data_IF_595622855229
#
_entry.id   IF_595622855229
#
_cell.length_a   1.000
_cell.length_b   1.000
_cell.length_c   1.000
_cell.angle_alpha   90.00
_cell.angle_beta   90.00
_cell.angle_gamma   90.00
#
_symmetry.space_group_name_H-M   'P 1'
#
loop_
_entity.id
_entity.type
_entity.pdbx_description
1 polymer ?
#
# COMPACT_ATOMS: atom_id res chain seq x y z
N UNK A 1 32.82 -51.49 -1.91
CA UNK A 1 31.37 -51.34 -1.53
C UNK A 1 31.22 -49.45 -1.91
N UNK A 2 30.87 -48.96 -2.54
CA UNK A 2 30.87 -47.59 -2.38
C UNK A 2 29.13 -47.32 -1.95
N UNK A 3 28.86 -46.81 -0.85
CA UNK A 3 27.20 -45.80 -0.36
C UNK A 3 27.36 -45.15 -1.65
N UNK A 4 26.59 -45.07 -2.62
CA UNK A 4 26.02 -43.80 -3.03
C UNK A 4 24.95 -43.36 -1.85
N UNK A 5 25.39 -42.12 -1.77
CA UNK A 5 24.59 -41.20 -0.97
C UNK A 5 23.46 -40.47 -1.67
N UNK A 6 22.16 -41.37 -2.17
CA UNK A 6 20.87 -40.95 -2.50
C UNK A 6 20.44 -39.46 -1.30
N UNK A 7 20.80 -38.36 -2.65
CA UNK A 7 20.36 -37.08 -2.06
C UNK A 7 19.18 -37.17 -2.96
N UNK A 8 18.02 -36.84 -2.03
CA UNK A 8 16.99 -36.61 -2.09
C UNK A 8 16.66 -35.10 -3.36
N UNK A 9 16.71 -35.32 -4.03
CA UNK A 9 16.24 -34.12 -4.93
C UNK A 9 15.00 -33.77 -5.02
N UNK A 10 14.77 -32.50 -3.99
CA UNK A 10 13.01 -32.33 -3.95
C UNK A 10 13.22 -31.48 -5.19
N UNK A 11 11.64 -32.36 -6.09
CA UNK A 11 11.58 -32.01 -7.34
C UNK A 11 10.91 -30.13 -6.90
N UNK A 12 10.51 -29.33 -7.77
CA UNK A 12 10.48 -28.20 -7.99
C UNK A 12 9.35 -28.12 -7.23
N UNK A 13 7.88 -28.34 -7.92
CA UNK A 13 7.01 -28.79 -7.63
C UNK A 13 6.63 -29.52 -5.69
N UNK A 14 7.35 -30.11 -5.23
CA UNK A 14 7.47 -30.37 -4.04
C UNK A 14 8.15 -29.20 -2.77
N UNK A 15 9.04 -28.45 -3.48
CA UNK A 15 9.42 -26.77 -2.70
C UNK A 15 8.62 -26.13 -2.58
N UNK A 16 7.77 -26.02 -3.78
CA UNK A 16 7.06 -25.04 -3.68
C UNK A 16 5.77 -25.59 -2.68
N UNK A 17 4.98 -26.52 -3.34
CA UNK A 17 3.94 -26.87 -1.98
C UNK A 17 4.29 -26.85 -0.41
N UNK A 18 5.81 -26.92 -0.11
CA UNK A 18 5.84 -26.38 1.44
C UNK A 18 6.20 -25.27 1.76
N UNK A 19 6.10 -24.33 1.02
CA UNK A 19 6.56 -23.26 1.30
C UNK A 19 5.32 -22.73 1.36
N UNK A 20 4.21 -22.84 0.64
CA UNK A 20 2.59 -22.73 0.30
C UNK A 20 1.88 -22.99 1.95
N UNK A 21 2.64 -24.59 1.92
CA UNK A 21 2.22 -24.77 3.53
C UNK A 21 2.46 -23.79 4.81
N UNK A 22 4.01 -23.78 4.86
CA UNK A 22 4.66 -23.24 5.56
C UNK A 22 4.47 -21.88 6.30
N UNK A 23 4.08 -20.77 4.50
CA UNK A 23 3.22 -19.77 4.93
C UNK A 23 2.03 -19.48 5.19
N UNK A 24 0.80 -20.65 4.93
CA UNK A 24 -0.70 -21.14 5.39
C UNK A 24 -0.59 -21.28 6.85
N UNK A 25 0.50 -21.57 7.60
CA UNK A 25 0.17 -22.01 8.82
C UNK A 25 1.48 -21.60 9.30
N UNK A 26 2.08 -20.36 9.18
CA UNK A 26 3.47 -19.53 9.72
C UNK A 26 3.39 -18.26 9.87
N UNK A 27 2.25 -18.21 9.62
CA UNK A 27 1.92 -16.25 10.14
C UNK A 27 2.52 -15.88 11.08
N UNK A 28 2.96 -14.71 10.93
CA UNK A 28 4.33 -13.75 12.44
C UNK A 28 3.83 -12.70 12.10
N UNK A 29 3.67 -12.16 13.52
CA UNK A 29 3.64 -10.77 14.05
C UNK A 29 4.40 -10.18 13.27
N UNK A 30 4.32 -8.65 14.10
CA UNK A 30 5.35 -7.97 13.74
C UNK A 30 6.09 -8.02 15.09
N UNK A 31 6.12 -7.84 15.90
CA UNK A 31 6.95 -8.18 16.87
C UNK A 31 6.80 -9.18 18.15
N UNK A 32 8.30 -9.54 18.31
CA UNK A 32 8.43 -10.59 18.96
C UNK A 32 8.96 -10.18 20.21
N UNK A 33 8.92 -11.13 21.66
CA UNK A 33 9.63 -10.81 22.79
C UNK A 33 10.96 -11.47 22.62
N UNK A 34 12.10 -10.60 23.24
CA UNK A 34 13.65 -11.19 22.77
C UNK A 34 13.40 -12.46 24.05
N UNK A 35 13.70 -13.60 23.63
CA UNK A 35 13.69 -15.08 23.94
C UNK A 35 12.01 -15.86 23.99
N UNK A 36 11.79 -15.60 23.34
CA UNK A 36 10.00 -16.28 23.13
C UNK A 36 10.62 -16.72 21.81
N UNK A 37 10.40 -18.05 21.49
CA UNK A 37 9.61 -18.42 20.18
C UNK A 37 8.90 -17.70 19.22
N UNK A 38 9.14 -17.62 18.14
CA UNK A 38 7.80 -16.85 16.94
C UNK A 38 6.63 -17.85 17.30
N UNK A 39 5.28 -17.47 18.25
CA UNK A 39 4.52 -17.58 17.32
C UNK A 39 4.22 -18.58 16.05
N UNK A 40 3.63 -19.00 15.59
CA UNK A 40 3.14 -19.39 14.40
C UNK A 40 1.70 -19.39 14.23
N UNK A 41 1.02 -18.43 13.36
CA UNK A 41 -0.44 -18.54 13.30
C UNK A 41 -0.87 -18.95 11.96
N UNK A 42 -2.33 -19.90 11.89
CA UNK A 42 -2.75 -20.15 10.54
C UNK A 42 -3.76 -18.71 9.97
N UNK A 43 -3.27 -18.49 8.98
CA UNK A 43 -4.41 -18.18 7.70
C UNK A 43 -5.62 -17.87 7.99
N UNK A 44 -6.17 -18.59 8.17
CA UNK A 44 -7.90 -18.90 8.33
C UNK A 44 -8.27 -18.08 9.42
N UNK A 45 -7.66 -18.70 10.89
CA UNK A 45 -8.07 -18.16 12.30
C UNK A 45 -7.47 -16.52 12.05
N UNK A 46 -6.32 -16.29 11.82
CA UNK A 46 -5.92 -14.77 11.51
C UNK A 46 -6.91 -14.25 10.35
N UNK A 47 -7.32 -14.71 9.11
CA UNK A 47 -8.77 -14.03 8.75
C UNK A 47 -10.12 -13.90 9.46
N UNK A 48 -10.33 -14.87 10.48
CA UNK A 48 -10.85 -14.56 10.87
C UNK A 48 -11.19 -13.08 11.99
N UNK A 49 -9.83 -13.77 12.76
CA UNK A 49 -9.35 -12.62 13.90
C UNK A 49 -9.51 -11.05 13.35
N UNK A 50 -9.13 -10.90 11.99
CA UNK A 50 -9.48 -9.89 11.66
C UNK A 50 -10.35 -9.25 10.90
N UNK A 51 -11.60 -9.85 10.92
CA UNK A 51 -12.34 -10.12 9.64
C UNK A 51 -12.39 -9.76 8.74
N UNK A 52 -11.24 -10.46 7.54
CA UNK A 52 -10.95 -10.20 6.58
C UNK A 52 -11.82 -11.39 5.79
N UNK A 53 -12.54 -11.43 5.22
CA UNK A 53 -13.61 -12.69 4.33
C UNK A 53 -12.79 -13.19 3.45
N UNK A 54 -12.06 -12.46 2.51
CA UNK A 54 -10.77 -12.62 1.33
C UNK A 54 -10.13 -12.45 1.08
N UNK A 55 -8.43 -13.32 0.39
CA UNK A 55 -7.59 -12.78 0.51
C UNK A 55 -6.86 -13.81 -0.76
N UNK A 56 -6.16 -13.18 -1.91
CA UNK A 56 -5.59 -13.47 -2.81
C UNK A 56 -3.95 -12.98 -2.84
N UNK A 57 -3.39 -14.36 -3.26
CA UNK A 57 -2.07 -13.77 -2.94
C UNK A 57 -0.92 -14.37 -4.29
N UNK A 58 0.08 -13.90 -5.01
CA UNK A 58 0.96 -14.64 -5.90
C UNK A 58 2.25 -14.03 -5.43
N UNK A 59 3.16 -15.22 -5.86
CA UNK A 59 4.38 -15.33 -5.23
C UNK A 59 5.28 -15.44 -6.64
N UNK A 60 6.51 -14.28 -6.75
CA UNK A 60 7.11 -14.10 -7.50
C UNK A 60 8.79 -14.89 -7.08
N UNK A 61 9.27 -15.86 -7.98
CA UNK A 61 10.62 -16.42 -7.74
C UNK A 61 11.04 -16.78 -8.61
N UNK A 62 12.58 -16.40 -8.88
CA UNK A 62 13.45 -16.73 -10.15
C UNK A 62 12.64 -15.60 -11.38
N UNK A 63 11.93 -14.63 -11.46
CA UNK A 63 11.78 -13.63 -12.08
C UNK A 63 10.24 -14.49 -13.00
N UNK A 64 9.77 -15.43 -12.30
CA UNK A 64 8.40 -16.11 -12.87
C UNK A 64 7.12 -16.15 -11.71
N UNK A 65 6.13 -16.45 -11.62
CA UNK A 65 5.18 -16.46 -10.98
C UNK A 65 5.32 -17.55 -10.59
N UNK A 66 5.71 -18.20 -8.74
CA UNK A 66 5.49 -19.15 -8.94
C UNK A 66 4.68 -20.40 -8.22
N UNK A 67 3.49 -19.69 -7.85
CA UNK A 67 2.46 -20.02 -7.35
C UNK A 67 1.05 -18.67 -7.36
N UNK A 68 -0.27 -18.44 -7.22
CA UNK A 68 -0.99 -17.93 -7.06
C UNK A 68 -2.22 -18.66 -6.30
N UNK A 69 -3.03 -17.81 -5.41
CA UNK A 69 -3.88 -18.64 -4.71
C UNK A 69 -4.71 -17.95 -3.70
N UNK A 70 -6.08 -17.80 -3.89
CA UNK A 70 -7.21 -17.10 -3.50
C UNK A 70 -7.73 -18.15 -2.13
N UNK A 71 -7.85 -17.52 -0.97
CA UNK A 71 -8.18 -17.87 0.64
C UNK A 71 -9.44 -17.07 0.78
N UNK A 72 -10.31 -17.99 1.64
CA UNK A 72 -11.93 -17.33 1.88
C UNK A 72 -13.06 -17.16 1.03
N UNK A 73 -13.47 -15.87 1.19
CA UNK A 73 -14.91 -15.77 0.26
C UNK A 73 -14.96 -14.40 -0.87
N UNK A 74 -15.58 -14.71 -1.66
CA UNK A 74 -15.39 -13.17 -2.47
C UNK A 74 -16.57 -12.05 -1.51
N UNK A 75 -17.86 -12.20 -0.86
CA UNK A 75 -18.86 -11.82 -0.26
C UNK A 75 -18.78 -12.67 1.06
N UNK A 76 -19.02 -12.30 1.88
CA UNK A 76 -19.33 -12.48 3.68
C UNK A 76 -20.79 -12.78 3.73
N UNK A 77 -20.86 -14.25 4.39
CA UNK A 77 -21.79 -14.69 4.14
C UNK A 77 -22.60 -15.69 2.97
N UNK A 78 -21.03 -15.76 1.88
CA UNK A 78 -21.56 -16.47 1.09
C UNK A 78 -20.43 -17.98 0.86
N UNK A 79 -20.54 -18.89 0.13
CA UNK A 79 -19.62 -19.82 -0.11
C UNK A 79 -18.71 -19.57 -1.44
N UNK A 80 -19.04 -18.99 -2.38
CA UNK A 80 -18.33 -18.47 -3.36
C UNK A 80 -16.48 -17.99 -2.57
N UNK A 81 -15.85 -19.25 -3.19
CA UNK A 81 -14.28 -18.74 -3.29
C UNK A 81 -13.75 -18.16 -3.54
N UNK A 82 -12.52 -17.31 -3.43
CA UNK A 82 -11.66 -16.41 -4.42
C UNK A 82 -11.08 -17.58 -4.55
N UNK A 83 -10.45 -17.34 -6.04
CA UNK A 83 -9.84 -17.76 -6.94
C UNK A 83 -8.79 -16.51 -7.25
N UNK A 84 -7.79 -17.10 -7.60
CA UNK A 84 -6.45 -15.90 -8.21
C UNK A 84 -6.92 -15.27 -9.47
N UNK A 85 -8.26 -15.25 -10.10
CA UNK A 85 -8.69 -14.81 -11.30
C UNK A 85 -9.54 -13.76 -11.04
N UNK A 86 -10.13 -13.68 -9.67
CA UNK A 86 -10.97 -12.84 -9.41
C UNK A 86 -10.46 -11.41 -9.52
N UNK A 87 -11.29 -10.39 -9.78
CA UNK A 87 -10.49 -8.60 -9.67
C UNK A 87 -10.64 -8.23 -8.12
N UNK A 88 -9.86 -7.83 -7.67
CA UNK A 88 -9.63 -6.78 -6.54
C UNK A 88 -9.19 -5.23 -7.59
N UNK A 89 -9.78 -4.11 -6.10
CA UNK A 89 -9.06 -2.91 -6.66
C UNK A 89 -7.63 -2.98 -6.39
N UNK A 90 -6.96 -2.70 -7.31
CA UNK A 90 -5.70 -2.41 -6.83
C UNK A 90 -4.90 -1.02 -5.92
N UNK A 91 -5.89 0.12 -5.88
CA UNK A 91 -5.59 0.79 -5.08
C UNK A 91 -4.35 1.81 -6.02
N UNK A 92 -3.81 2.42 -4.77
CA UNK A 92 -2.53 3.09 -4.96
C UNK A 92 -1.46 2.29 -5.79
N UNK A 93 -1.85 1.04 -6.31
CA UNK A 93 -0.57 0.57 -6.92
C UNK A 93 -1.15 1.02 -8.63
N UNK A 94 -2.25 1.38 -8.80
CA UNK A 94 -2.82 2.37 -9.87
C UNK A 94 -1.61 2.95 -10.43
N UNK A 95 -0.84 3.80 -9.44
CA UNK A 95 -0.16 4.60 -9.54
C UNK A 95 1.48 4.59 -10.39
N UNK A 96 1.72 3.11 -9.58
CA UNK A 96 3.20 2.47 -10.68
C UNK A 96 2.94 2.26 -11.73
N UNK A 97 1.97 1.70 -12.26
CA UNK A 97 1.13 1.44 -13.77
C UNK A 97 1.27 2.30 -14.76
N UNK A 98 0.42 3.20 -14.03
CA UNK A 98 0.60 5.04 -14.65
C UNK A 98 2.04 5.64 -15.38
N UNK A 99 2.81 5.12 -13.36
CA UNK A 99 4.26 6.13 -14.20
C UNK A 99 5.23 5.48 -15.20
N UNK A 100 4.56 4.12 -15.31
CA UNK A 100 5.02 3.05 -16.34
C UNK A 100 4.90 3.35 -17.81
N UNK A 101 3.41 3.61 -18.13
CA UNK A 101 3.09 4.30 -19.00
C UNK A 101 4.04 5.71 -19.71
N UNK A 102 3.98 6.50 -18.69
CA UNK A 102 4.58 7.89 -19.13
C UNK A 102 5.74 7.65 -19.27
N UNK A 103 6.58 7.04 -18.36
CA UNK A 103 8.02 6.44 -18.94
C UNK A 103 7.94 6.42 -20.44
N UNK A 104 7.00 5.94 -21.17
CA UNK A 104 7.03 5.29 -22.72
C UNK A 104 6.91 6.73 -23.32
N UNK A 105 6.29 7.37 -22.75
CA UNK A 105 6.15 9.33 -23.50
C UNK A 105 7.22 9.61 -23.60
N UNK A 106 8.08 9.66 -22.40
CA UNK A 106 9.43 9.82 -22.13
C UNK A 106 10.64 9.58 -22.92
N UNK A 107 10.49 8.48 -23.56
CA UNK A 107 11.52 7.65 -24.49
C UNK A 107 10.98 7.92 -25.29
N UNK A 108 9.48 8.26 -25.90
CA UNK A 108 9.18 8.94 -26.94
C UNK A 108 9.49 10.51 -27.29
N UNK A 109 10.04 10.62 -26.59
CA UNK A 109 10.15 12.65 -26.52
C UNK A 109 9.04 13.73 -26.54
N UNK A 110 7.86 12.74 -25.92
CA UNK A 110 6.75 13.63 -26.16
C UNK A 110 6.60 14.18 -24.63
N UNK A 111 7.13 13.47 -23.53
CA UNK A 111 7.31 14.58 -22.15
C UNK A 111 8.91 14.51 -22.13
N UNK A 112 8.88 15.83 -21.10
CA UNK A 112 10.10 15.67 -20.75
C UNK A 112 9.84 15.51 -18.85
N UNK A 113 10.24 14.94 -18.12
CA UNK A 113 10.50 14.57 -16.82
C UNK A 113 10.72 16.19 -15.63
N UNK A 114 11.78 17.39 -16.22
CA UNK A 114 11.75 18.24 -15.86
C UNK A 114 11.63 19.92 -16.60
N UNK A 115 10.50 19.54 -17.44
CA UNK A 115 9.45 20.90 -17.90
C UNK A 115 8.91 21.25 -17.34
N UNK A 116 8.17 22.38 -17.18
CA UNK A 116 6.95 22.64 -16.43
C UNK A 116 5.67 21.95 -17.13
N UNK A 117 4.86 21.18 -16.26
CA UNK A 117 3.88 20.35 -16.81
C UNK A 117 2.80 21.11 -17.51
N UNK A 118 2.08 22.09 -17.61
CA UNK A 118 1.65 23.00 -17.90
C UNK A 118 2.20 23.12 -19.22
N UNK A 119 3.38 23.08 -20.00
CA UNK A 119 3.24 22.81 -21.41
C UNK A 119 2.75 21.66 -22.27
N UNK A 120 2.54 20.34 -21.41
CA UNK A 120 1.60 19.64 -21.87
C UNK A 120 -0.22 19.54 -21.42
N UNK A 121 -0.34 20.18 -20.60
CA UNK A 121 -1.55 19.99 -20.59
C UNK A 121 -2.37 21.53 -21.60
N UNK A 122 -3.67 20.93 -22.21
CA UNK A 122 -4.58 21.66 -22.98
C UNK A 122 -5.82 22.42 -22.40
N UNK A 123 -6.08 21.35 -22.02
CA UNK A 123 -7.95 21.58 -21.60
C UNK A 123 -7.62 21.99 -19.67
N UNK A 124 -7.17 22.07 -19.10
CA UNK A 124 -6.77 22.96 -17.57
C UNK A 124 -5.26 23.28 -17.44
N UNK A 125 -5.01 23.94 -16.60
CA UNK A 125 -3.15 24.49 -15.89
C UNK A 125 -3.53 24.31 -14.55
N UNK A 126 -2.37 24.30 -14.20
CA UNK A 126 -1.83 24.08 -12.62
C UNK A 126 -2.43 25.33 -12.58
N UNK A 127 -2.55 26.20 -11.61
CA UNK A 127 -2.97 28.00 -11.27
C UNK A 127 -1.45 27.83 -10.56
N UNK A 128 -1.26 29.20 -11.15
CA UNK A 128 -0.02 29.87 -10.06
C UNK A 128 -0.42 30.46 -9.34
N UNK A 129 1.17 30.12 -8.69
CA UNK A 129 1.10 30.78 -6.57
C UNK A 129 2.29 31.41 -6.42
N UNK A 130 2.40 31.67 -5.48
CA UNK A 130 3.70 32.45 -5.15
C UNK A 130 4.97 31.33 -5.14
N UNK A 131 4.85 30.19 -4.95
CA UNK A 131 6.01 29.03 -4.51
C UNK A 131 6.13 28.51 -6.22
N UNK A 132 5.14 28.48 -6.93
CA UNK A 132 5.69 28.20 -8.27
C UNK A 132 5.94 29.77 -9.59
N UNK A 133 6.42 30.76 -9.06
CA UNK A 133 7.15 31.63 -9.27
C UNK A 133 8.18 31.21 -10.22
N UNK A 134 9.42 30.59 -9.57
CA UNK A 134 10.93 30.73 -10.00
C UNK A 134 10.74 29.07 -9.83
N UNK A 135 9.71 27.93 -9.00
CA UNK A 135 10.03 26.43 -9.46
C UNK A 135 8.69 26.24 -10.17
N UNK A 136 8.79 25.42 -11.47
CA UNK A 136 7.84 25.28 -11.80
C UNK A 136 7.56 23.37 -11.46
N UNK A 137 6.45 23.13 -11.36
CA UNK A 137 5.36 21.79 -11.15
C UNK A 137 6.13 20.73 -12.41
N UNK A 138 6.61 19.91 -12.41
CA UNK A 138 7.23 19.33 -13.31
C UNK A 138 6.12 17.42 -13.20
N UNK A 139 6.68 16.69 -14.32
CA UNK A 139 6.00 15.49 -14.04
C UNK A 139 6.74 14.55 -13.16
N UNK A 140 8.17 14.91 -13.29
CA UNK A 140 8.54 14.66 -12.29
C UNK A 140 8.22 14.69 -10.51
N UNK A 141 7.92 15.86 -10.40
CA UNK A 141 7.40 16.42 -8.96
C UNK A 141 6.59 15.65 -8.48
N UNK A 142 5.32 15.32 -9.56
CA UNK A 142 3.83 15.22 -9.42
C UNK A 142 3.95 13.12 -9.28
N UNK A 143 5.03 12.47 -10.13
CA UNK A 143 5.02 11.01 -9.83
C UNK A 143 5.99 10.63 -8.03
N UNK A 144 6.59 11.76 -8.12
CA UNK A 144 7.28 11.36 -6.62
C UNK A 144 6.64 12.14 -5.16
N UNK A 145 5.36 12.58 -5.66
CA UNK A 145 5.18 13.05 -4.57
C UNK A 145 5.52 14.89 -3.74
N UNK A 146 5.90 14.78 -4.67
CA UNK A 146 6.64 16.25 -4.46
C UNK A 146 6.68 17.38 -5.41
N UNK A 147 5.53 17.96 -5.88
CA UNK A 147 5.05 18.68 -6.51
C UNK A 147 4.50 20.32 -5.87
N UNK A 148 4.66 19.63 -4.24
CA UNK A 148 4.17 20.87 -3.44
C UNK A 148 2.21 20.68 -3.11
N UNK A 149 2.17 19.64 -3.48
CA UNK A 149 0.37 19.88 -3.59
C UNK A 149 0.02 19.38 -2.12
N UNK A 150 -1.40 19.47 -1.69
CA UNK A 150 -2.08 19.31 -0.51
C UNK A 150 -2.29 17.74 -0.39
N UNK A 151 -1.80 17.18 0.43
CA UNK A 151 -2.22 15.83 1.16
C UNK A 151 -3.40 15.25 0.98
N UNK A 152 -3.73 14.36 -0.25
CA UNK A 152 -5.21 14.36 -0.16
C UNK A 152 -5.30 12.52 -0.80
N UNK A 153 -6.02 11.83 0.25
CA UNK A 153 -6.70 11.04 -0.57
C UNK A 153 -8.19 11.22 -1.21
N UNK A 154 -8.60 11.01 -2.50
CA UNK A 154 -9.93 11.11 -3.04
C UNK A 154 -10.73 9.92 -2.12
N UNK A 155 -12.15 10.75 -2.20
CA UNK A 155 -13.66 9.91 -1.72
C UNK A 155 -13.83 9.44 -3.42
N UNK A 156 -14.01 7.76 -2.76
CA UNK A 156 -14.97 6.89 -3.57
C UNK A 156 -16.28 7.15 -3.96
N UNK A 157 -16.84 7.20 -4.70
CA UNK A 157 -18.47 7.32 -5.13
C UNK A 157 -19.09 5.96 -5.46
N UNK A 158 -19.93 5.42 -4.69
CA UNK A 158 -20.24 3.98 -4.56
C UNK A 158 -20.71 3.86 -6.56
N UNK A 159 -20.89 2.79 -6.66
CA UNK A 159 -21.74 2.25 -7.67
C UNK A 159 -22.91 2.67 -8.23
N UNK A 160 -23.10 3.54 -9.28
CA UNK A 160 -24.23 4.06 -9.60
C UNK A 160 -24.60 5.16 -9.08
N UNK A 161 -23.85 5.97 -8.73
CA UNK A 161 -23.54 7.12 -8.33
C UNK A 161 -23.10 8.05 -9.34
N UNK A 162 -23.24 9.37 -9.57
CA UNK A 162 -23.05 10.72 -10.34
C UNK A 162 -21.25 10.88 -9.65
N UNK A 163 -20.37 10.32 -10.32
CA UNK A 163 -18.86 10.50 -10.35
C UNK A 163 -18.94 11.62 -10.68
N UNK A 164 -17.38 12.62 -10.25
CA UNK A 164 -17.29 13.87 -11.11
C UNK A 164 -16.21 13.67 -11.80
N UNK A 165 -16.38 14.08 -13.44
CA UNK A 165 -14.88 14.09 -14.13
C UNK A 165 -13.76 14.51 -13.42
N UNK A 166 -12.67 14.35 -14.25
CA UNK A 166 -11.12 14.39 -13.41
C UNK A 166 -11.32 16.25 -13.85
N UNK A 167 -11.85 16.90 -14.82
CA UNK A 167 -11.34 18.55 -14.56
C UNK A 167 -12.53 19.11 -13.05
N UNK A 168 -13.34 18.14 -12.53
CA UNK A 168 -14.17 18.37 -11.74
C UNK A 168 -13.27 18.56 -10.49
N UNK A 169 -12.36 17.24 -10.45
CA UNK A 169 -11.67 17.11 -9.09
C UNK A 169 -10.36 17.91 -9.42
N UNK A 170 -9.78 18.27 -10.30
CA UNK A 170 -8.81 19.43 -10.45
C UNK A 170 -9.02 21.15 -10.28
N UNK A 171 -10.63 21.05 -10.78
CA UNK A 171 -10.79 22.82 -10.75
C UNK A 171 -11.78 23.06 -9.27
N UNK A 172 -11.68 21.70 -8.47
CA UNK A 172 -12.38 21.30 -6.80
C UNK A 172 -14.42 22.31 -7.41
N UNK A 173 -14.78 21.20 -8.08
CA UNK A 173 -16.05 21.97 -8.11
C UNK A 173 -16.89 20.79 -8.21
N UNK A 174 -17.87 20.98 -7.89
CA UNK A 174 -19.44 19.80 -7.92
C UNK A 174 -19.52 19.24 -9.14
N UNK A 175 -19.49 17.95 -8.83
CA UNK A 175 -19.94 17.16 -7.95
C UNK A 175 -18.47 16.57 -6.76
N UNK A 176 -17.33 17.09 -7.08
CA UNK A 176 -16.50 16.80 -6.77
C UNK A 176 -16.41 17.57 -5.05
N UNK A 177 -15.89 16.27 -3.96
CA UNK A 177 -15.35 17.09 -2.55
C UNK A 177 -13.66 17.35 -2.90
N UNK A 178 -13.13 17.33 -3.96
CA UNK A 178 -11.72 17.73 -3.93
C UNK A 178 -11.57 19.16 -3.76
N UNK A 179 -10.81 19.67 -3.18
CA UNK A 179 -10.43 21.34 -2.82
C UNK A 179 -9.95 21.79 -4.20
N UNK A 180 -9.68 21.28 -5.26
CA UNK A 180 -9.02 21.35 -6.56
C UNK A 180 -7.31 20.98 -6.28
N UNK A 181 -7.16 21.62 -7.38
CA UNK A 181 -5.09 21.92 -7.28
C UNK A 181 -4.73 22.88 -6.82
N UNK A 182 -4.02 23.06 -5.83
CA UNK A 182 -3.52 24.21 -5.32
C UNK A 182 -1.92 23.84 -5.08
N UNK A 183 -0.89 24.86 -5.23
CA UNK A 183 0.41 24.47 -4.92
C UNK A 183 1.21 25.39 -3.65
N UNK A 184 0.80 24.76 -2.78
CA UNK A 184 1.31 25.63 -1.20
C UNK A 184 2.82 25.47 -1.25
N UNK A 185 3.14 24.85 -1.29
CA UNK A 185 5.06 24.48 -1.29
C UNK A 185 5.90 24.58 -2.19
N UNK A 186 7.62 25.20 -2.10
CA UNK A 186 7.88 24.63 -3.41
C UNK A 186 8.37 23.25 -3.72
N UNK A 187 7.94 23.19 -5.33
CA UNK A 187 7.82 22.09 -5.97
C UNK A 187 8.78 21.72 -6.12
N UNK A 188 9.96 19.92 -5.29
CA UNK A 188 10.72 19.54 -5.03
C UNK A 188 11.00 19.27 -3.79
N UNK A 189 10.58 20.59 -3.18
CA UNK A 189 11.10 20.81 -1.27
C UNK A 189 10.95 19.45 -0.63
N UNK A 190 10.04 19.03 -0.99
CA UNK A 190 9.35 17.66 0.08
C UNK A 190 8.73 16.82 -0.68
N UNK A 191 8.41 15.19 -0.31
CA UNK A 191 7.54 14.62 -0.77
C UNK A 191 6.17 14.50 -0.09
N UNK A 192 4.94 14.87 -0.34
CA UNK A 192 3.90 14.66 0.37
C UNK A 192 2.51 14.05 0.11
N UNK A 193 2.17 12.77 -0.11
CA UNK A 193 1.30 12.07 -0.72
C UNK A 193 0.52 12.61 -1.32
N UNK A 194 -0.24 12.52 -2.11
CA UNK A 194 -1.67 13.79 -3.04
C UNK A 194 -1.63 12.87 -3.76
N UNK A 195 -3.11 12.37 -3.99
CA UNK A 195 -3.44 11.69 -5.29
C UNK A 195 -4.15 12.86 -6.62
N UNK A 196 -4.11 14.25 -6.24
CA UNK A 196 -4.29 15.25 -6.92
C UNK A 196 -3.04 14.85 -7.84
N UNK A 197 -1.93 14.62 -7.68
CA UNK A 197 -0.60 14.77 -8.52
C UNK A 197 -0.99 13.71 -9.98
N UNK A 198 -1.53 12.94 -9.30
CA UNK A 198 -1.89 11.67 -10.54
C UNK A 198 -3.00 12.36 -11.19
N UNK A 199 -4.35 12.91 -11.12
CA UNK A 199 -5.06 13.86 -11.39
C UNK A 199 -4.70 14.34 -12.67
N UNK A 200 -3.65 15.09 -12.38
CA UNK A 200 -2.89 16.05 -13.04
C UNK A 200 -1.93 15.56 -14.17
N UNK A 201 -1.34 14.14 -13.84
CA UNK A 201 -0.73 13.25 -14.95
C UNK A 201 -2.05 12.54 -15.78
N UNK A 202 -2.91 12.54 -14.89
CA UNK A 202 -4.27 11.53 -15.84
C UNK A 202 -4.51 12.45 -17.00
N UNK A 203 -4.75 13.73 -16.41
CA UNK A 203 -5.24 14.77 -17.66
C UNK A 203 -4.41 15.01 -18.71
N UNK A 204 -2.63 15.05 -18.31
CA UNK A 204 -1.82 15.35 -19.15
C UNK A 204 -1.62 14.27 -20.84
N UNK A 205 -1.87 12.90 -20.24
CA UNK A 205 -1.83 11.71 -20.71
C UNK A 205 -3.39 11.98 -21.85
N UNK A 206 -4.10 12.46 -21.64
CA UNK A 206 -5.27 12.32 -22.34
C UNK A 206 -5.85 13.64 -23.46
N UNK A 207 -4.78 14.66 -22.46
CA UNK A 207 -4.17 15.97 -23.59
C UNK A 207 -3.28 15.83 -24.85
N UNK A 208 -2.23 14.59 -24.06
CA UNK A 208 -1.49 14.52 -25.32
C UNK A 208 -2.15 13.34 -26.54
N UNK A 209 -2.35 12.23 -25.88
CA UNK A 209 -2.84 11.10 -26.79
C UNK A 209 -4.10 11.67 -27.19
N UNK A 210 -4.89 12.82 -26.70
CA UNK A 210 -6.13 13.09 -27.33
C UNK A 210 -7.36 11.05 -27.15
N UNK A 211 -7.01 10.45 -26.12
CA UNK A 211 -7.44 9.42 -26.01
C UNK A 211 -8.41 9.50 -24.66
N UNK A 212 -9.08 8.81 -24.35
CA UNK A 212 -9.38 7.98 -23.11
C UNK A 212 -8.50 7.52 -22.14
N UNK A 213 -8.02 7.76 -20.57
CA UNK A 213 -6.77 7.02 -20.03
C UNK A 213 -6.71 5.64 -19.95
N UNK A 214 -8.25 5.17 -20.05
CA UNK A 214 -8.17 3.61 -19.97
C UNK A 214 -7.39 2.74 -20.91
N UNK A 215 -7.87 3.65 -22.53
CA UNK A 215 -7.69 3.29 -23.42
C UNK A 215 -5.71 3.20 -23.61
N UNK A 216 -5.32 4.29 -23.32
CA UNK A 216 -4.09 4.58 -23.31
C UNK A 216 -3.41 3.58 -22.63
N UNK A 217 -3.66 3.26 -21.10
CA UNK A 217 -2.83 2.46 -20.05
C UNK A 217 -3.42 0.78 -21.02
N UNK A 218 -4.52 0.63 -21.40
CA UNK A 218 -4.28 -0.84 -22.21
C UNK A 218 -3.76 -1.05 -23.18
N UNK A 219 -2.55 0.14 -24.18
CA UNK A 219 -2.16 0.22 -25.48
C UNK A 219 -0.94 -0.02 -24.71
N UNK A 220 -0.43 1.07 -23.84
CA UNK A 220 0.73 1.13 -23.32
C UNK A 220 1.87 0.27 -22.49
N UNK A 221 0.94 -0.54 -21.73
CA UNK A 221 1.15 -1.43 -20.32
C UNK A 221 0.33 -2.64 -20.69
N UNK A 222 -1.03 -2.95 -20.35
CA UNK A 222 -2.03 -3.56 -19.98
C UNK A 222 -1.11 -4.74 -20.71
N UNK A 223 -2.04 -4.62 -21.95
CA UNK A 223 -1.69 -6.04 -23.23
C UNK A 223 0.01 -6.18 -23.34
N UNK A 224 0.93 -4.98 -23.66
CA UNK A 224 2.06 -5.20 -23.89
C UNK A 224 2.60 -6.41 -22.72
N UNK A 225 2.32 -6.55 -21.70
CA UNK A 225 2.62 -7.18 -20.23
C UNK A 225 1.21 -8.58 -19.95
N UNK A 226 0.61 -8.73 -20.98
CA UNK A 226 -0.46 -9.82 -20.59
C UNK A 226 -1.29 -9.72 -19.86
N UNK A 227 -1.70 -8.31 -19.31
CA UNK A 227 -1.87 -8.30 -17.58
C UNK A 227 -3.95 -8.49 -18.37
N UNK A 228 -4.66 -9.09 -19.30
CA UNK A 228 -5.73 -9.48 -19.95
C UNK A 228 -6.76 -9.62 -18.74
N UNK A 229 -6.76 -9.77 -17.32
CA UNK A 229 -7.62 -9.32 -16.34
C UNK A 229 -7.93 -7.92 -15.98
N UNK A 230 -6.73 -7.34 -16.19
CA UNK A 230 -6.58 -5.77 -15.81
C UNK A 230 -7.35 -4.61 -16.80
N UNK A 231 -7.96 -3.96 -15.69
CA UNK A 231 -8.49 -2.81 -16.88
C UNK A 231 -8.48 -1.57 -15.38
N UNK A 232 -8.08 -0.30 -16.57
CA UNK A 232 -8.78 1.15 -15.91
C UNK A 232 -9.94 1.92 -16.23
N UNK A 233 -10.92 0.46 -17.01
CA UNK A 233 -12.29 1.23 -17.26
C UNK A 233 -13.15 1.49 -16.27
N UNK A 234 -13.63 2.90 -16.43
CA UNK A 234 -15.00 3.05 -15.41
C UNK A 234 -16.01 3.92 -16.23
N UNK A 235 -17.30 3.35 -16.00
CA UNK A 235 -17.54 2.07 -15.15
C UNK A 235 -16.99 0.92 -15.77
N UNK A 236 -16.60 -0.31 -14.83
CA UNK A 236 -16.22 -1.78 -15.09
C UNK A 236 -17.12 -2.08 -16.12
N UNK A 237 -16.60 -2.66 -17.27
CA UNK A 237 -17.16 -3.47 -17.98
C UNK A 237 -17.95 -5.05 -17.78
N UNK A 238 -19.30 -5.04 -18.15
CA UNK A 238 -20.58 -5.79 -17.13
C UNK A 238 -19.75 -7.60 -17.30
N UNK A 239 -18.91 -7.64 -18.27
CA UNK A 239 -17.79 -9.21 -18.21
C UNK A 239 -17.39 -9.10 -17.22
N UNK A 240 -16.37 -8.02 -16.96
CA UNK A 240 -15.39 -8.30 -15.44
C UNK A 240 -16.21 -7.89 -14.42
N UNK A 241 -17.12 -7.55 -14.28
CA UNK A 241 -18.24 -7.46 -12.80
C UNK A 241 -18.83 -8.70 -12.34
N UNK A 242 -18.55 -9.66 -13.22
CA UNK A 242 -18.92 -11.17 -12.60
C UNK A 242 -17.66 -11.63 -12.02
N UNK A 243 -16.91 -11.04 -12.08
CA UNK A 243 -15.17 -11.53 -11.51
C UNK A 243 -14.47 -10.78 -10.83
N UNK A 244 -15.39 -9.97 -9.83
CA UNK A 244 -15.25 -8.91 -8.89
C UNK A 244 -15.50 -9.35 -7.33
N UNK A 245 -14.58 -8.94 -6.70
CA UNK A 245 -14.70 -9.75 -5.21
C UNK A 245 -15.49 -8.62 -4.67
N UNK A 246 -16.68 -8.67 -3.75
CA UNK A 246 -17.17 -7.52 -2.80
C UNK A 246 -16.08 -6.94 -1.73
N UNK A 247 -16.07 -5.79 -1.40
CA UNK A 247 -15.17 -4.65 -0.89
C UNK A 247 -16.09 -4.96 0.57
N UNK A 248 -15.69 -5.31 1.78
CA UNK A 248 -16.00 -5.11 3.40
C UNK A 248 -15.68 -4.00 3.96
N UNK A 249 -16.41 -3.65 4.85
CA UNK A 249 -16.10 -2.91 6.14
C UNK A 249 -15.23 -3.08 7.25
N UNK A 250 -14.58 -2.35 8.30
CA UNK A 250 -13.99 -2.44 9.24
C UNK A 250 -14.88 -3.69 10.13
N UNK A 251 -16.56 -3.90 10.17
CA UNK A 251 -17.34 -4.79 10.51
C UNK A 251 -17.20 -6.13 10.00
N UNK A 252 -16.20 -6.11 8.57
CA UNK A 252 -16.13 -7.38 8.03
C UNK A 252 -17.93 -7.74 7.18
N UNK A 253 -18.68 -6.20 7.05
CA UNK A 253 -19.67 -6.00 6.02
C UNK A 253 -19.54 -5.76 4.55
N UNK A 254 -20.02 -6.45 3.75
CA UNK A 254 -20.32 -5.67 2.46
C UNK A 254 -20.51 -3.89 2.46
N UNK A 255 -19.45 -3.36 1.79
CA UNK A 255 -19.59 -1.96 1.27
C UNK A 255 -20.74 -2.06 0.55
N UNK A 256 -21.27 -0.43 0.69
CA UNK A 256 -22.17 0.18 -0.10
C UNK A 256 -21.90 -0.32 -1.85
N UNK A 257 -23.29 -0.86 -2.03
CA UNK A 257 -23.28 -1.32 -3.76
C UNK A 257 -21.84 -2.58 -4.14
N UNK A 258 -21.38 -3.07 -2.81
CA UNK A 258 -19.95 -3.89 -3.26
C UNK A 258 -18.89 -3.58 -3.15
N UNK A 259 -18.61 -2.16 -3.96
CA UNK A 259 -17.34 -1.51 -4.28
C UNK A 259 -17.63 0.47 -4.60
N UNK A 260 -16.31 1.05 -4.61
CA UNK A 260 -16.86 2.23 -5.14
C UNK A 260 -15.87 2.52 -6.27
N UNK A 261 -15.99 3.58 -6.76
CA UNK A 261 -15.58 4.29 -8.08
C UNK A 261 -14.41 5.24 -7.71
N UNK A 262 -13.61 5.63 -8.28
CA UNK A 262 -12.69 6.53 -7.93
C UNK A 262 -12.48 7.42 -9.40
N UNK A 263 -12.59 8.69 -9.09
CA UNK A 263 -12.54 9.59 -10.24
C UNK A 263 -11.34 9.75 -11.27
N UNK A 264 -10.42 9.72 -10.49
CA UNK A 264 -9.00 9.90 -10.84
C UNK A 264 -8.44 8.06 -10.91
N UNK A 265 -8.50 7.63 -12.23
CA UNK A 265 -8.19 6.40 -12.56
C UNK A 265 -6.23 6.11 -12.17
N UNK A 266 -5.86 7.16 -12.81
CA UNK A 266 -4.44 7.04 -12.92
C UNK A 266 -3.96 7.13 -11.08
N UNK A 267 -4.57 7.53 -10.24
CA UNK A 267 -4.39 7.22 -8.76
C UNK A 267 -4.82 5.96 -8.05
N UNK A 268 -5.69 5.73 -8.30
CA UNK A 268 -6.63 4.17 -7.47
C UNK A 268 -7.93 3.55 -8.46
N UNK A 269 -8.00 3.64 -9.78
CA UNK A 269 -8.92 3.04 -10.49
C UNK A 269 -8.34 1.60 -11.35
N UNK A 270 -7.28 1.44 -11.39
CA UNK A 270 -6.91 0.09 -11.69
C UNK A 270 -7.39 -0.92 -10.99
N UNK A 271 -8.63 -2.08 -11.97
CA UNK A 271 -9.01 -3.61 -11.06
C UNK A 271 -7.90 -3.89 -11.88
N UNK A 272 -7.53 -5.32 -10.75
CA UNK A 272 -6.30 -6.55 -11.32
C UNK A 272 -6.43 -7.73 -10.43
N UNK A 273 -5.72 -8.53 -10.56
CA UNK A 273 -5.05 -9.69 -10.10
C UNK A 273 -4.08 -9.37 -9.07
N UNK A 274 -3.76 -10.35 -8.68
CA UNK A 274 -2.37 -10.82 -8.01
C UNK A 274 -1.30 -11.30 -9.23
N UNK A 275 -1.78 -12.07 -10.10
CA UNK A 275 -1.14 -12.82 -11.03
C UNK A 275 -0.48 -11.41 -11.82
N UNK A 276 -1.48 -10.74 -12.81
CA UNK A 276 -1.24 -9.64 -13.66
C UNK A 276 -0.55 -8.76 -13.12
N UNK A 277 -0.56 -8.25 -11.44
CA UNK A 277 -0.18 -7.45 -10.75
C UNK A 277 1.67 -7.66 -11.10
N UNK A 278 1.50 -9.45 -10.99
CA UNK A 278 3.27 -9.96 -10.54
C UNK A 278 3.69 -9.68 -12.06
N UNK A 279 3.02 -9.89 -13.16
CA UNK A 279 3.88 -9.88 -14.61
C UNK A 279 3.89 -8.40 -14.57
N UNK A 280 3.52 -7.59 -14.28
CA UNK A 280 3.34 -5.89 -14.10
C UNK A 280 5.29 -5.74 -13.15
N UNK A 281 5.14 -6.49 -11.69
CA UNK A 281 6.69 -6.42 -11.30
C UNK A 281 7.91 -6.99 -11.30
N UNK A 282 7.27 -8.18 -12.46
CA UNK A 282 8.40 -9.33 -13.21
C UNK A 282 9.02 -7.68 -14.23
N UNK A 283 7.84 -7.51 -15.14
CA UNK A 283 8.56 -6.58 -16.49
C UNK A 283 9.62 -5.43 -15.36
N UNK A 284 8.98 -4.84 -14.56
CA UNK A 284 9.86 -3.63 -13.94
C UNK A 284 11.23 -3.92 -12.91
N UNK A 285 11.55 -5.42 -12.54
CA UNK A 285 12.34 -6.12 -12.21
C UNK A 285 13.05 -6.63 -13.22
N UNK A 286 12.69 -7.58 -14.61
CA UNK A 286 13.37 -7.98 -15.44
C UNK A 286 14.38 -6.71 -16.19
N UNK A 287 13.58 -5.93 -16.63
CA UNK A 287 14.05 -4.55 -17.06
C UNK A 287 15.25 -3.69 -16.27
N UNK A 288 15.27 -3.42 -15.22
CA UNK A 288 15.96 -2.76 -14.31
C UNK A 288 16.96 -3.28 -14.56
N UNK A 289 16.91 -5.13 -14.70
CA UNK A 289 18.09 -5.40 -14.42
C UNK A 289 18.57 -5.73 -15.87
N UNK A 290 18.12 -5.23 -16.49
CA UNK A 290 18.72 -5.72 -18.64
C UNK A 290 18.56 -6.20 -19.00
N UNK A 291 17.66 -7.08 -18.43
CA UNK A 291 17.02 -8.49 -19.22
C UNK A 291 15.30 -8.48 -19.76
N UNK A 292 14.99 -7.12 -20.06
CA UNK A 292 13.24 -6.93 -20.71
C UNK A 292 13.85 -5.52 -20.91
N UNK A 293 13.19 -5.24 -22.36
CA UNK A 293 12.57 -3.67 -22.51
C UNK A 293 11.16 -3.62 -23.44
N UNK A 294 10.16 -4.90 -22.41
CA UNK A 294 8.60 -5.29 -22.91
C UNK A 294 8.22 -3.29 -23.37
N UNK A 295 8.17 -2.42 -22.15
CA UNK A 295 7.60 -1.69 -22.31
C UNK A 295 8.00 0.13 -22.23
N UNK A 296 9.32 -0.17 -21.41
CA UNK A 296 10.40 0.66 -21.41
C UNK A 296 11.83 0.27 -21.23
N UNK A 297 12.88 1.30 -21.59
CA UNK A 297 14.15 1.08 -21.76
C UNK A 297 15.05 0.30 -20.12
N UNK A 298 15.95 -0.05 -19.85
CA UNK A 298 16.66 -0.24 -18.01
C UNK A 298 16.46 1.26 -17.84
N UNK A 299 17.21 2.00 -18.30
CA UNK A 299 17.54 3.69 -17.83
C UNK A 299 16.34 3.64 -17.25
N UNK A 300 15.01 3.71 -18.10
CA UNK A 300 13.79 4.37 -17.39
C UNK A 300 13.60 3.55 -16.15
N UNK A 301 13.51 2.29 -16.50
CA UNK A 301 13.31 1.59 -15.49
C UNK A 301 14.07 1.96 -14.28
N UNK A 302 15.55 1.83 -13.99
CA UNK A 302 16.58 2.05 -13.26
C UNK A 302 16.11 3.77 -12.44
N UNK A 303 15.38 4.13 -13.46
CA UNK A 303 15.14 5.94 -12.96
C UNK A 303 14.11 5.75 -11.88
N UNK A 304 13.28 5.22 -12.72
CA UNK A 304 11.62 4.52 -11.77
C UNK A 304 11.97 4.20 -10.03
N UNK A 305 13.17 3.49 -10.55
CA UNK A 305 13.41 3.09 -8.61
C UNK A 305 14.74 3.62 -8.12
N UNK A 306 15.11 5.18 -8.85
CA UNK A 306 15.84 5.60 -7.97
C UNK A 306 14.56 6.79 -7.22
N UNK A 307 15.25 6.87 -5.83
CA UNK A 307 14.63 7.73 -4.70
C UNK A 307 14.89 8.95 -4.91
N UNK A 308 14.13 10.15 -5.61
CA UNK A 308 13.70 11.01 -5.52
C UNK A 308 13.47 11.84 -4.55
N UNK A 309 12.45 11.98 -3.40
CA UNK A 309 12.79 12.90 -2.14
C UNK A 309 12.53 11.34 -0.71
N UNK A 310 13.66 11.29 0.02
CA UNK A 310 13.22 10.43 0.98
C UNK A 310 13.42 9.00 0.37
N UNK A 311 12.32 8.39 0.67
CA UNK A 311 12.09 7.06 -0.43
C UNK A 311 11.12 6.80 -1.42
N UNK A 312 10.85 8.14 -1.53
CA UNK A 312 9.94 8.18 -2.81
C UNK A 312 10.54 8.08 -4.34
N UNK A 313 10.22 7.03 -5.21
CA UNK A 313 10.78 6.93 -6.10
C UNK A 313 9.96 7.82 -7.64
N UNK A 314 9.92 6.89 -8.60
CA UNK A 314 8.55 7.43 -9.34
C UNK A 314 8.03 6.59 -9.13
N UNK A 315 6.21 6.83 -8.59
CA UNK A 315 5.35 5.90 -8.35
C UNK A 315 5.60 4.83 -7.31
N UNK A 316 6.70 4.30 -7.10
CA UNK A 316 7.12 3.45 -6.23
C UNK A 316 7.61 4.02 -4.83
N UNK A 317 7.57 3.57 -4.04
CA UNK A 317 8.03 3.55 -2.62
C UNK A 317 9.92 2.40 -2.56
N UNK A 318 11.01 3.11 -2.60
CA UNK A 318 12.25 2.40 -3.07
C UNK A 318 12.94 2.27 -2.04
N UNK A 319 13.30 1.11 -1.51
CA UNK A 319 14.32 0.91 0.20
C UNK A 319 15.62 -0.03 -0.01
N UNK A 320 16.28 0.08 0.75
CA UNK A 320 17.49 0.36 0.49
C UNK A 320 18.40 0.20 -0.76
N UNK A 321 19.72 -0.43 -1.01
CA UNK A 321 20.93 -0.29 -1.52
C UNK A 321 21.22 -1.65 -2.60
N UNK A 322 21.60 -1.98 -3.51
CA UNK A 322 22.87 -3.16 -4.25
C UNK A 322 21.98 -4.28 -4.25
N UNK A 323 22.03 -5.30 -3.97
CA UNK A 323 21.52 -6.51 -3.88
C UNK A 323 20.17 -6.44 -2.92
N UNK A 324 20.17 -6.40 -1.65
CA UNK A 324 18.91 -5.76 -1.37
C UNK A 324 17.91 -4.87 -1.85
N UNK A 325 18.53 -4.03 -2.92
CA UNK A 325 17.42 -2.96 -2.85
C UNK A 325 16.26 -3.66 -3.67
N UNK A 326 14.79 -3.30 -2.73
CA UNK A 326 13.32 -3.86 -3.19
C UNK A 326 12.46 -2.30 -3.55
N UNK A 327 11.51 -2.46 -4.12
CA UNK A 327 10.37 -1.33 -4.78
C UNK A 327 9.25 -2.19 -3.63
N UNK A 328 8.58 -0.87 -3.33
CA UNK A 328 7.18 -0.94 -2.59
C UNK A 328 6.03 -0.13 -3.29
N UNK A 329 4.76 -0.60 -3.10
CA UNK A 329 3.39 -0.14 -3.36
C UNK A 329 2.22 -0.91 -2.46
N UNK A 330 1.65 0.30 -1.73
CA UNK A 330 0.33 -0.30 -0.88
C UNK A 330 -0.42 0.35 -1.65
N UNK A 331 -1.87 -0.40 -1.42
CA UNK A 331 -3.29 0.77 -1.88
C UNK A 331 -4.41 0.37 -0.96
N UNK A 332 -4.81 1.51 -0.66
CA UNK A 332 -6.01 1.09 0.03
C UNK A 332 -7.35 2.25 -0.47
N UNK A 333 -8.60 1.40 -0.60
CA UNK A 333 -9.76 1.98 -1.03
C UNK A 333 -10.72 1.58 -0.26
N UNK A 334 -12.20 1.77 -0.21
CA UNK A 334 -13.06 1.49 0.53
C UNK A 334 -13.22 0.15 0.25
N UNK A 335 -13.30 -1.08 1.18
CA UNK A 335 -13.08 -2.04 1.47
C UNK A 335 -12.06 -3.34 0.96
N UNK A 336 -10.89 -2.58 -0.08
CA UNK A 336 -9.88 -3.48 -0.24
C UNK A 336 -8.62 -2.84 0.02
N UNK A 337 -7.63 -3.49 0.73
CA UNK A 337 -6.10 -3.26 1.06
C UNK A 337 -5.23 -4.01 -0.14
N UNK A 338 -4.39 -3.92 -0.44
CA UNK A 338 -3.26 -4.41 -1.49
C UNK A 338 -1.81 -3.80 -0.77
N UNK A 339 -0.92 -5.00 -1.29
CA UNK A 339 0.53 -4.94 -1.21
C UNK A 339 1.25 -5.11 -2.31
N UNK A 340 2.35 -4.42 -3.11
CA UNK A 340 3.24 -5.36 -3.85
C UNK A 340 4.68 -5.19 -3.42
N UNK A 341 5.13 -6.45 -3.58
CA UNK A 341 6.78 -6.17 -3.04
C UNK A 341 7.95 -6.47 -3.94
N UNK A 342 8.99 -6.29 -4.32
CA UNK A 342 9.62 -6.86 -5.18
C UNK A 342 11.20 -6.40 -5.49
N UNK A 343 12.37 -7.52 -5.46
CA UNK A 343 13.60 -7.60 -5.22
C UNK A 343 14.42 -7.79 -6.87
N UNK A 344 14.67 -6.53 -7.52
CA UNK A 344 14.74 -6.48 -8.55
C UNK A 344 15.96 -7.48 -8.90
N UNK A 345 17.07 -7.78 -7.93
CA UNK A 345 18.33 -8.50 -8.07
C UNK A 345 17.90 -10.07 -7.99
N UNK A 346 16.93 -10.23 -7.25
CA UNK A 346 16.91 -11.44 -6.60
C UNK A 346 15.59 -12.04 -7.25
N UNK A 347 15.02 -11.52 -8.33
CA UNK A 347 13.59 -12.06 -9.16
C UNK A 347 12.51 -12.54 -8.38
N UNK A 348 12.54 -12.02 -7.08
CA UNK A 348 11.77 -12.72 -6.39
C UNK A 348 10.64 -11.06 -5.71
N UNK A 349 9.33 -11.63 -5.39
CA UNK A 349 8.41 -10.77 -4.84
C UNK A 349 6.98 -11.01 -5.04
N UNK A 350 6.12 -10.65 -4.01
CA UNK A 350 5.07 -10.43 -3.54
C UNK A 350 3.86 -9.77 -4.00
N UNK A 351 2.29 -10.29 -4.38
CA UNK A 351 1.63 -9.33 -4.39
C UNK A 351 0.46 -9.64 -3.60
N UNK A 352 0.01 -9.29 -2.77
CA UNK A 352 -1.20 -9.40 -1.71
C UNK A 352 -2.40 -8.76 -1.72
N UNK A 353 -3.83 -9.13 -2.05
CA UNK A 353 -4.64 -8.18 -2.41
C UNK A 353 -6.26 -8.59 -1.44
N UNK A 354 -6.94 -8.31 -0.39
CA UNK A 354 -7.67 -8.29 0.67
C UNK A 354 -9.12 -7.56 0.05
N UNK A 355 -10.35 -8.06 0.14
CA UNK A 355 -10.84 -7.82 0.32
C UNK A 355 -11.68 -6.94 1.54
N UNK A 356 -11.27 -5.97 2.28
CA UNK A 356 -11.81 -5.78 3.55
C UNK A 356 -10.43 -4.59 3.99
N UNK A 357 -11.31 -3.15 4.25
CA UNK A 357 -11.08 -2.44 5.32
C UNK A 357 -9.67 -3.04 6.56
N UNK A 358 -10.27 -3.98 6.87
CA UNK A 358 -8.90 -5.09 7.97
C UNK A 358 -7.68 -5.17 7.15
N UNK A 359 -7.64 -5.57 5.96
CA UNK A 359 -6.65 -6.11 5.01
C UNK A 359 -5.29 -6.35 5.43
N UNK A 360 -4.74 -4.69 5.25
CA UNK A 360 -3.51 -4.25 5.99
C UNK A 360 -2.95 -5.22 6.76
N UNK A 361 -3.77 -5.58 8.07
CA UNK A 361 -3.01 -6.32 9.63
C UNK A 361 -2.59 -7.87 8.74
N UNK A 362 -3.27 -8.43 7.85
CA UNK A 362 -3.13 -9.45 7.28
C UNK A 362 -2.09 -9.75 6.69
N UNK A 363 -2.20 -8.60 5.18
CA UNK A 363 -1.38 -8.58 4.69
C UNK A 363 0.52 -8.28 5.07
N UNK A 364 0.32 -7.71 6.19
CA UNK A 364 1.47 -7.41 7.16
C UNK A 364 1.90 -8.88 7.10
N UNK A 365 0.93 -10.11 7.73
CA UNK A 365 1.50 -11.24 8.58
C UNK A 365 1.83 -11.94 7.44
N UNK A 366 1.13 -12.09 6.45
CA UNK A 366 1.61 -13.12 4.95
C UNK A 366 2.60 -12.67 4.71
N UNK A 367 2.95 -11.25 4.87
CA UNK A 367 4.11 -10.60 4.37
C UNK A 367 5.36 -11.02 4.75
N UNK A 368 5.12 -11.42 6.26
CA UNK A 368 6.27 -11.75 7.00
C UNK A 368 6.54 -13.21 6.92
N UNK A 369 5.60 -13.76 7.08
CA UNK A 369 5.62 -14.95 6.51
C UNK A 369 6.10 -15.95 4.99
N UNK A 370 5.79 -14.87 3.96
CA UNK A 370 6.47 -15.29 3.11
C UNK A 370 8.05 -14.89 2.97
N UNK A 371 8.62 -13.56 3.45
CA UNK A 371 10.09 -13.42 3.67
C UNK A 371 10.37 -14.65 4.66
N UNK A 372 9.79 -14.70 5.30
CA UNK A 372 10.82 -16.51 6.30
C UNK A 372 10.84 -17.28 5.37
N UNK A 373 9.71 -18.05 4.46
CA UNK A 373 9.54 -18.57 3.42
C UNK A 373 10.81 -18.99 2.26
N UNK A 374 10.69 -17.27 2.20
CA UNK A 374 11.83 -17.03 1.14
C UNK A 374 13.29 -16.39 1.24
N UNK A 375 13.40 -16.55 2.36
CA UNK A 375 14.92 -16.19 3.38
C UNK A 375 14.78 -14.45 2.90
N UNK A 376 14.00 -13.75 2.91
CA UNK A 376 14.16 -12.37 2.14
C UNK A 376 14.83 -11.23 3.50
N UNK A 377 15.86 -10.19 3.18
CA UNK A 377 16.34 -9.60 4.25
C UNK A 377 15.36 -8.28 5.09
N UNK A 378 14.28 -8.20 4.26
CA UNK A 378 13.26 -7.52 5.24
C UNK A 378 12.09 -8.01 5.08
N UNK A 379 11.00 -7.16 6.05
CA UNK A 379 10.05 -8.15 6.62
C UNK A 379 9.75 -8.88 7.64
N UNK A 380 10.68 -8.87 8.17
CA UNK A 380 11.12 -9.52 9.73
C UNK A 380 10.17 -9.25 10.67
N UNK A 381 10.10 -10.05 11.54
CA UNK A 381 9.93 -9.99 13.21
C UNK A 381 10.46 -8.93 13.77
N UNK A 382 10.07 -7.90 14.29
CA UNK A 382 11.07 -7.09 14.63
C UNK A 382 11.23 -7.88 16.10
N UNK A 383 12.58 -7.74 16.75
CA UNK A 383 12.60 -8.81 18.42
C UNK A 383 12.86 -7.45 19.33
N UNK A 384 11.64 -7.68 20.11
CA UNK A 384 11.46 -6.66 21.68
C UNK A 384 12.20 -7.12 22.73
N UNK A 385 12.53 -6.19 23.43
CA UNK A 385 12.93 -6.69 25.42
C UNK A 385 11.81 -5.83 25.85
N UNK A 386 10.83 -6.17 26.98
CA UNK A 386 10.34 -5.31 27.57
C UNK A 386 10.50 -5.04 28.98
N UNK A 387 10.46 -3.86 29.72
CA UNK A 387 11.08 -4.16 31.19
C UNK A 387 9.67 -3.77 32.05
N UNK A 388 10.22 -3.91 33.07
CA UNK A 388 9.36 -3.40 34.19
C UNK A 388 9.53 -2.30 35.01
N UNK A 389 8.43 -1.40 35.13
CA UNK A 389 8.84 -0.22 36.01
C UNK A 389 8.59 -0.48 37.30
N UNK A 390 8.44 0.58 37.98
CA UNK A 390 7.94 0.90 39.20
C UNK A 390 6.46 0.97 38.63
N UNK A 391 5.45 0.53 39.89
CA UNK A 391 3.97 0.97 39.85
C UNK A 391 3.66 2.04 39.90
N UNK A 392 4.69 3.06 40.33
CA UNK A 392 4.22 4.57 40.87
C UNK A 392 4.48 5.17 39.35
N UNK A 393 5.32 4.85 38.08
CA UNK A 393 5.43 5.48 37.29
C UNK A 393 4.06 4.83 36.00
N UNK A 394 3.52 3.93 36.50
CA UNK A 394 2.45 3.80 35.34
C UNK A 394 1.43 4.59 35.87
N UNK A 395 0.97 5.41 37.23
CA UNK A 395 -0.03 5.92 37.47
C UNK A 395 0.18 7.36 36.85
N UNK A 396 1.55 7.74 36.32
CA UNK A 396 1.39 8.89 35.85
C UNK A 396 0.83 9.05 34.56
N UNK A 397 0.38 7.86 33.80
CA UNK A 397 -0.11 7.68 32.34
C UNK A 397 -1.57 7.66 32.21
N UNK A 398 -1.72 6.84 33.30
CA UNK A 398 -3.50 6.53 33.52
C UNK A 398 -4.48 8.25 33.29
N UNK A 399 -4.82 8.02 32.27
CA UNK A 399 -6.54 8.68 32.14
C UNK A 399 -6.69 9.15 30.63
N UNK A 400 -7.63 9.85 30.25
CA UNK A 400 -7.82 9.77 29.03
C UNK A 400 -7.45 10.68 28.20
N UNK A 401 -6.87 10.31 27.30
CA UNK A 401 -6.46 11.03 25.92
C UNK A 401 -7.51 11.69 24.56
N UNK A 402 -7.49 12.84 24.62
CA UNK A 402 -8.07 12.81 23.02
C UNK A 402 -7.47 13.30 21.87
N UNK A 403 -7.60 12.17 20.94
CA UNK A 403 -7.23 12.09 19.45
C UNK A 403 -7.89 13.49 18.82
N UNK A 404 -9.05 13.18 18.56
CA UNK A 404 -10.14 13.95 18.54
C UNK A 404 -11.55 13.89 18.85
N UNK A 405 -12.22 14.95 18.80
CA UNK A 405 -13.65 14.80 19.68
C UNK A 405 -14.32 13.92 20.09
N UNK A 406 -14.72 12.74 18.80
CA UNK A 406 -15.40 11.85 18.78
C UNK A 406 -14.89 10.39 19.05
N UNK A 407 -13.00 10.84 19.11
CA UNK A 407 -12.22 9.40 19.33
C UNK A 407 -11.70 9.66 20.24
N UNK A 408 -11.33 8.76 21.60
CA UNK A 408 -10.75 9.01 22.85
C UNK A 408 -9.91 7.62 23.29
N UNK A 409 -8.71 7.81 23.76
CA UNK A 409 -7.75 6.52 24.35
C UNK A 409 -8.05 6.48 25.39
N UNK A 410 -8.68 5.47 26.37
CA UNK A 410 -8.58 5.42 27.75
C UNK A 410 -7.96 4.40 28.22
N UNK A 411 -6.74 4.85 28.98
CA UNK A 411 -5.73 4.10 29.36
C UNK A 411 -5.45 4.27 31.01
N UNK A 412 -5.38 2.77 30.98
CA UNK A 412 -5.79 1.96 32.35
C UNK A 412 -4.33 1.27 32.36
N UNK A 413 -3.94 0.60 34.25
CA UNK A 413 -2.90 0.57 34.41
C UNK A 413 -3.15 -0.88 35.21
N UNK A 414 -2.55 -2.15 34.15
CA UNK A 414 -2.58 -3.61 34.92
C UNK A 414 -1.56 -3.82 35.14
N UNK A 415 -0.84 -4.61 36.35
CA UNK A 415 0.26 -5.82 36.32
C UNK A 415 1.73 -4.26 36.48
N UNK A 416 2.25 -5.34 35.25
CA UNK A 416 3.50 -4.79 34.68
C UNK A 416 3.06 -4.11 33.20
N UNK A 417 1.75 -3.55 32.43
CA UNK A 417 1.51 -2.74 31.40
C UNK A 417 0.30 -2.05 31.65
N UNK A 418 0.39 -1.20 30.98
CA UNK A 418 -0.65 -0.23 30.09
C UNK A 418 -1.57 -0.70 29.55
N UNK A 419 -3.45 -0.80 29.45
CA UNK A 419 -4.42 -1.55 29.04
C UNK A 419 -4.69 -0.25 28.26
N UNK A 420 -4.92 0.29 26.91
CA UNK A 420 -5.84 1.19 26.29
C UNK A 420 -6.62 0.26 25.76
N UNK A 421 -8.11 1.28 25.67
CA UNK A 421 -8.84 1.30 24.68
C UNK A 421 -9.23 2.53 24.08
N UNK A 422 -9.46 1.97 22.80
CA UNK A 422 -9.72 3.41 21.80
C UNK A 422 -11.46 3.40 21.81
N UNK A 423 -12.04 4.84 21.84
CA UNK A 423 -13.53 4.56 21.26
C UNK A 423 -13.84 3.24 20.84
N UNK A 424 -15.07 2.78 21.14
CA UNK A 424 -16.08 1.68 19.97
C UNK A 424 -14.62 0.48 19.76
N UNK A 425 -13.79 0.34 20.48
CA UNK A 425 -12.87 -1.00 20.21
C UNK A 425 -12.15 -1.73 21.23
N UNK A 426 -11.62 -2.74 21.28
CA UNK A 426 -11.75 -3.82 22.30
C UNK A 426 -10.15 -3.07 23.05
N UNK A 427 -9.71 -3.10 24.09
CA UNK A 427 -8.98 -3.38 25.13
C UNK A 427 -7.85 -3.87 24.38
N UNK A 428 -6.29 -3.05 24.31
CA UNK A 428 -5.13 -3.89 23.89
C UNK A 428 -4.02 -3.79 24.68
N UNK A 429 -3.18 -4.23 25.17
CA UNK A 429 -2.10 -4.56 25.73
C UNK A 429 -0.90 -3.76 25.75
N UNK A 430 -0.02 -2.56 25.99
CA UNK A 430 1.11 -1.98 26.23
C UNK A 430 2.01 -2.30 26.69
N UNK A 431 2.69 -3.08 26.35
CA UNK A 431 4.42 -3.34 27.50
C UNK A 431 5.58 -2.42 26.94
N UNK A 432 6.09 -2.49 28.62
CA UNK A 432 7.45 -0.47 28.69
C UNK A 432 8.33 -1.47 27.38
N UNK A 433 8.75 -0.31 26.82
CA UNK A 433 9.97 -0.24 25.50
C UNK A 433 10.93 0.56 26.41
N UNK A 434 10.69 1.99 27.10
CA UNK A 434 11.08 3.04 28.06
C UNK A 434 10.63 3.64 28.87
N UNK A 435 11.17 4.47 29.58
CA UNK A 435 10.62 5.48 30.42
C UNK A 435 9.09 5.58 30.50
N UNK A 436 9.23 6.44 29.40
CA UNK A 436 7.87 7.16 28.20
C UNK A 436 7.46 6.33 26.63
N UNK A 437 8.20 5.42 26.15
CA UNK A 437 7.33 4.33 25.28
C UNK A 437 7.07 3.13 25.80
N UNK A 438 5.86 3.19 25.18
CA UNK A 438 5.41 1.49 25.01
C UNK A 438 4.78 0.64 23.81
N UNK A 439 4.58 -0.05 23.63
CA UNK A 439 4.26 -0.63 22.23
C UNK A 439 3.28 -2.29 22.88
N UNK A 440 2.41 -2.13 22.01
CA UNK A 440 1.54 -3.64 21.84
C UNK A 440 2.34 -4.22 20.60
N UNK A 441 1.60 -5.55 20.76
CA UNK A 441 1.91 -6.61 20.41
C UNK A 441 1.30 -7.22 18.79
N UNK A 442 -0.33 -7.33 19.54
CA UNK A 442 -1.38 -7.43 18.30
C UNK A 442 -2.32 -6.91 18.58
N UNK A 443 -2.82 -5.39 17.39
CA UNK A 443 -1.79 -4.93 16.13
C UNK A 443 -0.97 -4.77 17.06
N UNK A 444 0.58 -4.22 16.03
CA UNK A 444 1.80 -3.76 16.47
C UNK A 444 1.16 -1.95 16.50
N UNK A 445 1.96 -1.37 17.71
CA UNK A 445 1.23 0.03 17.78
C UNK A 445 2.54 0.58 18.96
N UNK A 446 3.09 1.39 18.51
CA UNK A 446 3.96 2.44 19.66
C UNK A 446 3.21 3.21 20.38
N UNK A 447 3.15 3.96 21.16
CA UNK A 447 2.94 5.26 22.02
C UNK A 447 4.00 5.73 22.74
N UNK A 448 4.31 7.04 22.90
CA UNK A 448 5.48 7.75 23.53
C UNK A 448 4.33 8.79 24.05
N UNK A 449 4.55 8.61 25.48
CA UNK A 449 4.09 9.92 26.54
C UNK A 449 5.06 11.52 26.57
N UNK A 450 4.37 12.43 26.19
CA UNK A 450 4.75 13.54 26.40
C UNK A 450 4.64 14.28 27.55
N UNK A 451 5.61 14.75 27.56
CA UNK A 451 5.55 15.60 29.46
C UNK A 451 5.94 17.22 29.31
N UNK A 452 5.66 17.94 29.99
CA UNK A 452 6.04 19.30 29.80
C UNK A 452 7.15 19.21 30.83
N UNK A 453 7.42 20.70 30.84
CA UNK A 453 8.98 20.75 31.61
C UNK A 453 8.75 20.94 33.33
N UNK A 454 7.68 20.34 33.65
CA UNK A 454 7.55 19.79 35.00
C UNK A 454 7.37 18.49 35.70
N UNK A 455 7.89 17.92 33.99
CA UNK A 455 7.63 16.28 33.88
C UNK A 455 5.89 15.62 34.12
N UNK A 456 5.12 16.40 33.97
CA UNK A 456 3.71 16.26 33.74
C UNK A 456 3.26 15.82 32.77
N UNK A 457 2.55 14.26 32.19
CA UNK A 457 2.00 13.69 31.14
C UNK A 457 1.03 14.71 30.52
N UNK A 458 1.40 15.12 29.43
CA UNK A 458 0.27 16.36 28.78
C UNK A 458 -0.45 15.45 27.40
N UNK A 459 0.35 14.65 27.44
CA UNK A 459 -0.37 13.88 25.93
C UNK A 459 0.18 12.71 25.75
N UNK A 460 0.19 12.04 23.96
CA UNK A 460 0.99 10.93 23.95
C UNK A 460 1.18 11.14 22.35
N UNK A 461 1.99 10.36 21.44
CA UNK A 461 2.64 10.08 19.91
C UNK A 461 1.70 9.09 20.02
N UNK A 462 0.80 8.45 18.84
CA UNK A 462 0.64 7.30 19.14
C UNK A 462 1.23 7.09 17.48
N UNK A 463 2.23 5.98 17.37
CA UNK A 463 2.86 5.60 15.80
C UNK A 463 2.05 3.99 15.25
N UNK A 464 1.35 4.21 14.18
CA UNK A 464 0.81 2.83 13.78
C UNK A 464 0.99 2.59 12.65
N UNK A 465 1.82 1.45 12.27
CA UNK A 465 1.98 1.89 10.49
C UNK A 465 2.86 2.74 10.25
N UNK A 466 3.94 3.35 10.44
CA UNK A 466 4.20 4.33 10.22
C UNK A 466 3.97 6.05 10.58
N UNK A 467 2.57 5.76 10.75
CA UNK A 467 1.72 7.25 10.76
C UNK A 467 1.88 7.69 11.66
N UNK A 468 1.74 8.52 12.52
CA UNK A 468 2.05 9.04 13.69
C UNK A 468 0.65 9.90 13.81
N UNK A 469 -0.13 10.24 15.19
CA UNK A 469 -1.04 11.02 15.55
C UNK A 469 -1.00 11.59 16.76
N UNK A 470 -1.23 12.68 17.58
CA UNK A 470 -1.22 13.08 18.92
C UNK A 470 -2.24 13.54 19.42
N UNK A 471 -2.27 12.95 20.68
CA UNK A 471 -3.71 12.76 21.99
C UNK A 471 -3.02 13.52 22.44
N UNK A 472 -3.72 14.62 22.89
CA UNK A 472 -3.86 15.45 24.17
C UNK A 472 -4.32 14.53 25.58
N UNK A 473 -3.91 14.69 26.80
CA UNK A 473 -4.80 14.67 28.09
C UNK A 473 -5.43 15.17 28.34
N UNK A 474 -6.49 14.76 28.87
CA UNK A 474 -7.94 15.64 28.84
C UNK A 474 -8.02 15.51 30.61
N UNK A 475 -7.73 14.04 31.23
CA UNK A 475 -8.17 13.14 32.56
C UNK A 475 -7.08 12.60 33.04
#
# INVERSE_FOLDING_TARGET
MAVMGLTNCETEGSLTRKRIKAIENGLLRTVVFKGEDPERMKLADRMTFYRVPGVSVAVIDKYAIEWAKGYGVERAGTELPITPNLLFQSASISQSVTVWSILQFVELGKINLDTDVNVYLSSWKIPPSSVTEETKVTPRHLMSHSAGLVSLQLAGYPFGKTMPAVLDVLEGQKPSDSPGVYVYKTPGSEAEYSELGYAVLQQLLEDLEGAPFHKILAETVLKPLDMNQSTFEIPLPDIMRTKTVVGHNRQGEPVEEGWFYYPVAAASGLWSTPSDLCLFAIDVMKTAMGQSQTVVSPESARMMLTPQRGNQGLGFEVYDTGENLYFFQRGSTEGYECCMVAYPSRGQGVVIMANSDNGAYLIDEILRSVSDAYKWPHFISEIKTYYRLDPSVYAQYVGKYEVRPDYMLNVKHEDYYLVIQPTGQAPTNFFVESQSTFFSVDPYIQIQFLKDTAGSVTGLLLTQRGQTSEARKIQ
#
